data_IF_501517574083
#
_entry.id   IF_501517574083
#
_cell.length_a   1.000
_cell.length_b   1.000
_cell.length_c   1.000
_cell.angle_alpha   90.00
_cell.angle_beta   90.00
_cell.angle_gamma   90.00
#
_symmetry.space_group_name_H-M   'P 1'
#
loop_
_entity.id
_entity.type
_entity.pdbx_description
1 polymer ?
#
# COMPACT_ATOMS: atom_id res chain seq x y z
N UNK A 1 10.73 8.12 -0.98
CA UNK A 1 11.02 8.34 -2.39
C UNK A 1 9.75 8.08 -3.25
N UNK A 2 9.30 7.03 -3.64
CA UNK A 2 8.40 6.48 -3.94
C UNK A 2 7.14 6.96 -3.36
N UNK A 3 6.98 7.47 -1.87
CA UNK A 3 5.72 8.39 -2.09
C UNK A 3 5.47 9.82 -2.03
N UNK A 4 6.81 10.21 -2.43
CA UNK A 4 6.44 11.62 -2.92
C UNK A 4 6.10 11.66 -4.65
N UNK A 5 6.41 10.61 -5.05
CA UNK A 5 5.75 10.43 -6.67
C UNK A 5 4.35 10.42 -6.74
N UNK A 6 4.29 9.21 -6.02
CA UNK A 6 2.58 8.99 -5.88
C UNK A 6 1.65 9.99 -5.46
N UNK A 7 1.99 10.81 -4.14
CA UNK A 7 1.62 12.28 -4.17
C UNK A 7 1.55 12.70 -5.32
N UNK A 8 2.66 13.31 -6.18
CA UNK A 8 2.81 13.84 -7.11
C UNK A 8 1.83 13.33 -8.19
N UNK A 9 1.98 11.90 -8.78
CA UNK A 9 0.69 11.72 -9.62
C UNK A 9 -0.49 11.96 -8.90
N UNK A 10 -0.72 11.38 -8.09
CA UNK A 10 -2.56 11.93 -7.44
C UNK A 10 -2.77 12.98 -7.72
N UNK A 11 -2.04 14.46 -7.02
CA UNK A 11 -2.50 15.65 -6.88
C UNK A 11 -2.68 15.86 -9.13
N UNK A 12 -1.52 15.55 -9.30
CA UNK A 12 -1.72 15.75 -10.85
C UNK A 12 -2.93 14.97 -11.54
N UNK A 13 -3.18 13.46 -11.19
CA UNK A 13 -4.50 13.11 -12.22
C UNK A 13 -5.66 13.74 -11.18
N UNK A 14 -5.93 14.61 -10.21
CA UNK A 14 -6.96 15.04 -10.01
C UNK A 14 -7.67 16.39 -10.92
N UNK A 15 -5.92 17.02 -11.07
CA UNK A 15 -6.22 18.21 -11.38
C UNK A 15 -6.42 18.31 -13.52
N UNK A 16 -6.14 17.08 -13.79
CA UNK A 16 -5.87 16.81 -15.46
C UNK A 16 -7.07 15.79 -15.68
N UNK A 17 -8.59 15.82 -15.68
CA UNK A 17 -9.24 14.81 -16.23
C UNK A 17 -9.28 14.81 -17.34
N UNK A 18 -9.05 16.21 -18.28
CA UNK A 18 -10.13 15.99 -19.60
C UNK A 18 -9.19 15.05 -20.67
N UNK A 19 -7.91 14.45 -20.26
CA UNK A 19 -7.23 13.94 -21.46
C UNK A 19 -7.23 12.04 -20.52
N UNK A 20 -7.82 11.39 -21.50
CA UNK A 20 -7.98 9.91 -20.95
C UNK A 20 -6.58 9.29 -20.84
N UNK A 21 -5.76 9.52 -21.82
CA UNK A 21 -4.54 9.01 -22.23
C UNK A 21 -3.57 9.45 -20.79
N UNK A 22 -3.75 10.78 -20.61
CA UNK A 22 -2.92 11.00 -19.62
C UNK A 22 -3.31 10.55 -18.42
N UNK A 23 -4.62 10.64 -17.84
CA UNK A 23 -5.68 9.96 -16.74
C UNK A 23 -5.38 8.41 -16.77
N UNK A 24 -5.31 7.35 -17.71
CA UNK A 24 -4.80 5.98 -17.63
C UNK A 24 -3.57 5.78 -16.70
N UNK A 25 -2.35 6.76 -17.65
CA UNK A 25 -0.84 6.44 -17.44
C UNK A 25 -0.75 6.93 -16.19
N UNK A 26 -1.38 7.71 -15.44
CA UNK A 26 -1.51 8.44 -14.13
C UNK A 26 -1.80 7.63 -13.27
N UNK A 27 -2.91 6.52 -13.26
CA UNK A 27 -3.72 5.69 -13.09
C UNK A 27 -3.00 4.17 -12.57
N UNK A 28 -2.16 3.86 -13.57
CA UNK A 28 -1.39 2.49 -13.62
C UNK A 28 -0.12 3.38 -13.13
N UNK A 29 0.25 4.06 -13.26
CA UNK A 29 1.60 4.29 -12.29
C UNK A 29 1.38 4.58 -10.70
N UNK A 30 0.25 5.32 -10.11
CA UNK A 30 -0.05 5.48 -9.41
C UNK A 30 -0.33 3.86 -8.40
N UNK A 31 -0.72 3.27 -9.21
CA UNK A 31 -1.21 1.62 -8.34
C UNK A 31 0.39 1.25 -8.65
N UNK A 32 1.40 0.94 -9.41
CA UNK A 32 2.66 0.80 -9.27
C UNK A 32 3.43 0.89 -8.19
N UNK A 33 3.64 2.30 -8.17
CA UNK A 33 4.19 3.25 -6.97
C UNK A 33 3.87 2.82 -5.67
N UNK A 34 2.11 2.93 -5.87
CA UNK A 34 1.69 2.50 -3.74
C UNK A 34 2.13 1.11 -3.33
N UNK A 35 1.76 0.22 -5.02
CA UNK A 35 2.33 -1.35 -4.50
C UNK A 35 3.92 -1.19 -4.31
N UNK A 36 4.79 -0.98 -4.86
CA UNK A 36 6.18 -0.97 -5.03
C UNK A 36 6.82 -0.02 -3.33
N UNK A 37 5.83 0.69 -3.05
CA UNK A 37 6.32 1.06 -1.60
C UNK A 37 5.25 0.32 -0.45
N UNK A 38 4.26 -0.51 -0.40
CA UNK A 38 4.42 -1.64 0.38
C UNK A 38 5.36 -2.79 -0.12
N UNK A 39 5.60 -3.45 -0.87
CA UNK A 39 7.03 -3.95 -0.68
C UNK A 39 7.83 -3.59 -0.38
N UNK A 40 8.67 -2.63 -0.76
CA UNK A 40 9.38 -1.71 -0.06
C UNK A 40 9.47 -2.11 1.55
N UNK A 41 8.41 -1.48 1.89
CA UNK A 41 8.39 -1.13 3.34
C UNK A 41 8.42 -3.12 4.62
N UNK A 42 7.93 -3.72 3.29
CA UNK A 42 8.17 -5.03 3.52
C UNK A 42 9.79 -5.80 3.86
N UNK A 43 10.32 -5.44 2.83
CA UNK A 43 11.87 -5.66 3.00
C UNK A 43 12.46 -5.06 3.92
N UNK A 44 11.84 -3.87 3.92
CA UNK A 44 12.98 -3.19 5.42
C UNK A 44 12.77 -3.71 6.39
N UNK A 45 11.02 -4.15 6.80
CA UNK A 45 10.56 -5.08 8.05
C UNK A 45 10.93 -6.10 8.05
N UNK A 46 11.33 -6.97 7.02
CA UNK A 46 12.08 -8.24 7.00
C UNK A 46 13.42 -7.89 7.70
N UNK A 47 14.09 -6.91 6.76
CA UNK A 47 15.60 -6.77 7.11
C UNK A 47 15.50 -6.58 8.48
N UNK A 48 15.07 -5.55 9.25
CA UNK A 48 15.01 -5.57 10.49
C UNK A 48 14.91 -6.75 11.47
N UNK A 49 14.23 -7.45 11.24
CA UNK A 49 13.82 -8.99 11.96
C UNK A 49 14.87 -9.64 12.11
N UNK A 50 15.91 -9.94 10.24
CA UNK A 50 16.86 -10.54 10.38
C UNK A 50 18.21 -9.71 11.05
N UNK A 51 18.17 -8.66 11.15
CA UNK A 51 19.31 -7.53 12.06
C UNK A 51 19.18 -7.93 13.47
N UNK A 52 17.76 -7.71 14.23
CA UNK A 52 17.57 -8.14 15.45
C UNK A 52 17.33 -9.64 16.07
N UNK A 53 16.46 -10.31 15.11
CA UNK A 53 16.11 -11.77 15.83
C UNK A 53 17.09 -12.61 15.51
N UNK A 54 17.17 -12.77 14.01
CA UNK A 54 18.37 -13.88 13.47
C UNK A 54 20.02 -13.82 13.85
N UNK A 55 20.04 -12.29 14.12
CA UNK A 55 22.00 -11.45 14.01
C UNK A 55 22.29 -11.81 13.35
N UNK A 56 21.97 -11.58 11.67
CA UNK A 56 23.08 -11.64 10.45
C UNK A 56 24.35 -10.95 10.70
N UNK A 57 25.67 -11.65 11.51
CA UNK A 57 26.91 -11.08 11.56
C UNK A 57 27.64 -10.55 10.32
N UNK A 58 26.98 -11.02 9.30
CA UNK A 58 28.23 -10.85 7.92
C UNK A 58 27.61 -10.15 7.14
N UNK A 59 28.50 -8.56 6.84
CA UNK A 59 27.76 -7.57 5.90
C UNK A 59 27.86 -8.26 4.49
N UNK A 60 28.42 -9.04 3.65
CA UNK A 60 27.83 -9.85 2.57
C UNK A 60 26.79 -10.54 2.24
N UNK A 61 26.58 -11.12 3.30
CA UNK A 61 24.85 -11.55 3.62
C UNK A 61 23.97 -10.57 3.86
N UNK A 62 24.08 -9.48 4.36
CA UNK A 62 23.19 -8.58 4.36
C UNK A 62 23.37 -7.55 2.97
N UNK A 63 24.10 -7.66 2.09
CA UNK A 63 23.69 -7.19 1.26
C UNK A 63 23.37 -8.10 -0.18
N UNK A 64 23.29 -9.23 0.17
CA UNK A 64 22.79 -9.79 -0.27
C UNK A 64 21.16 -9.90 -0.47
N UNK A 65 21.09 -9.77 0.98
CA UNK A 65 19.27 -10.27 1.30
C UNK A 65 18.84 -8.96 0.66
N UNK A 66 19.18 -7.43 0.99
CA UNK A 66 18.89 -6.18 0.50
C UNK A 66 18.96 -6.52 -1.05
N UNK A 67 19.90 -6.95 -1.59
CA UNK A 67 20.14 -6.89 -3.19
C UNK A 67 18.76 -7.86 -3.89
N UNK A 68 18.08 -9.36 -3.23
CA UNK A 68 17.20 -9.74 -3.64
C UNK A 68 15.94 -9.09 -3.09
N UNK A 69 15.86 -8.88 -2.09
CA UNK A 69 14.42 -7.72 -1.42
C UNK A 69 14.33 -6.62 -2.55
N UNK A 70 15.64 -5.70 -3.15
CA UNK A 70 15.00 -4.53 -4.44
C UNK A 70 14.09 -5.53 -5.05
N UNK A 71 15.02 -6.48 -5.63
CA UNK A 71 14.57 -6.86 -7.10
C UNK A 71 13.02 -7.08 -7.02
N UNK A 72 12.63 -7.81 -5.40
CA UNK A 72 11.37 -8.51 -4.87
C UNK A 72 10.56 -7.35 -5.50
N UNK A 73 10.97 -6.19 -4.76
CA UNK A 73 10.03 -4.59 -4.61
C UNK A 73 9.45 -4.02 -6.07
N UNK A 74 10.29 -4.35 -6.82
CA UNK A 74 10.11 -4.27 -7.99
C UNK A 74 9.26 -4.91 -8.55
N UNK A 75 9.81 -6.03 -8.90
CA UNK A 75 8.89 -7.12 -10.31
C UNK A 75 7.83 -7.48 -9.39
N UNK A 76 7.32 -7.45 -7.89
CA UNK A 76 6.03 -7.57 -7.76
C UNK A 76 4.83 -6.95 -8.35
N UNK A 77 5.13 -5.57 -7.74
CA UNK A 77 4.37 -4.77 -8.33
C UNK A 77 3.73 -4.32 -9.37
N UNK A 78 5.20 -4.59 -10.35
CA UNK A 78 4.79 -4.91 -11.86
C UNK A 78 4.40 -5.48 -12.42
N UNK A 79 4.29 -7.04 -11.84
CA UNK A 79 3.26 -8.19 -12.39
C UNK A 79 2.11 -8.16 -11.68
N UNK A 80 1.99 -7.61 -10.25
CA UNK A 80 0.64 -7.49 -10.05
C UNK A 80 -0.53 -6.48 -10.95
N UNK A 81 0.38 -5.29 -11.47
CA UNK A 81 -0.42 -4.29 -12.43
C UNK A 81 -0.19 -4.72 -13.79
N UNK A 82 0.61 -5.20 -14.46
CA UNK A 82 0.08 -6.19 -15.55
C UNK A 82 -0.68 -7.08 -15.20
N UNK A 83 -1.17 -8.06 -14.73
CA UNK A 83 -2.04 -9.22 -14.36
C UNK A 83 -3.64 -8.56 -13.97
N UNK A 84 -3.39 -7.13 -13.15
CA UNK A 84 -4.72 -6.07 -13.55
C UNK A 84 -5.13 -5.55 -14.37
N UNK A 85 -4.22 -5.31 -14.75
CA UNK A 85 -4.85 -4.83 -16.34
C UNK A 85 -5.29 -5.66 -17.67
N UNK A 86 -3.75 -6.53 -17.76
CA UNK A 86 -4.40 -7.98 -18.29
C UNK A 86 -6.24 -8.54 -18.47
N UNK A 87 -6.63 -8.19 -16.42
CA UNK A 87 -7.62 -9.13 -16.36
C UNK A 87 -8.66 -8.08 -16.69
N UNK A 88 -8.53 -6.74 -16.87
CA UNK A 88 -9.14 -5.39 -16.80
C UNK A 88 -9.47 -5.79 -18.03
N UNK A 89 -8.38 -5.97 -18.93
CA UNK A 89 -8.59 -5.86 -21.23
C UNK A 89 -9.39 -7.41 -20.87
N UNK A 90 -9.34 -8.48 -20.34
CA UNK A 90 -10.01 -9.41 -21.07
C UNK A 90 -11.50 -9.76 -20.41
N UNK A 91 -11.38 -8.62 -19.25
CA UNK A 91 -13.10 -8.27 -18.99
C UNK A 91 -13.96 -7.82 -20.05
N UNK A 92 -13.28 -6.78 -20.54
CA UNK A 92 -13.65 -6.38 -21.64
C UNK A 92 -14.16 -6.80 -23.23
N UNK A 93 -12.77 -7.55 -23.22
CA UNK A 93 -13.13 -8.45 -24.52
C UNK A 93 -13.76 -9.09 -24.68
N UNK A 94 -14.27 -9.71 -23.79
CA UNK A 94 -15.63 -10.72 -23.03
C UNK A 94 -16.76 -9.97 -22.69
N UNK A 95 -16.41 -8.87 -22.19
CA UNK A 95 -18.08 -8.12 -22.49
C UNK A 95 -18.48 -7.50 -23.84
N UNK A 96 -17.47 -7.59 -24.66
CA UNK A 96 -17.34 -6.79 -26.13
C UNK A 96 -18.21 -7.92 -27.42
N UNK A 97 -17.58 -9.31 -26.99
CA UNK A 97 -18.39 -10.54 -27.60
C UNK A 97 -19.69 -10.59 -27.44
N UNK A 98 -20.11 -10.32 -26.47
CA UNK A 98 -21.95 -10.22 -26.01
C UNK A 98 -22.38 -9.28 -26.78
N UNK A 99 -22.08 -8.04 -26.66
CA UNK A 99 -22.82 -6.90 -27.49
C UNK A 99 -22.66 -6.64 -28.99
N UNK A 100 -22.35 -7.47 -30.16
CA UNK A 100 -22.50 -7.55 -31.35
C UNK A 100 -23.54 -7.71 -31.67
N UNK A 101 -24.81 -7.99 -31.03
CA UNK A 101 -26.13 -7.45 -31.60
C UNK A 101 -27.38 -6.36 -31.79
N UNK A 102 -26.64 -5.47 -30.88
CA UNK A 102 -27.38 -3.89 -30.91
C UNK A 102 -26.63 -3.05 -31.44
N UNK A 103 -26.93 -2.98 -32.65
CA UNK A 103 -27.11 -1.28 -33.58
C UNK A 103 -25.99 -0.10 -33.17
N UNK A 104 -25.48 0.01 -34.24
CA UNK A 104 -24.55 1.10 -34.31
C UNK A 104 -24.90 2.81 -33.75
N UNK A 105 -23.23 3.26 -33.72
CA UNK A 105 -23.04 4.44 -33.95
C UNK A 105 -23.22 5.20 -32.76
N UNK A 106 -21.99 5.40 -32.21
CA UNK A 106 -20.92 6.08 -31.62
C UNK A 106 -19.82 6.76 -31.27
N UNK A 107 -19.49 7.92 -31.65
CA UNK A 107 -17.56 8.54 -31.44
C UNK A 107 -16.51 7.46 -30.56
N UNK A 108 -15.64 6.99 -31.08
CA UNK A 108 -14.56 6.67 -30.59
C UNK A 108 -14.06 6.92 -29.74
N UNK A 109 -14.28 6.40 -28.21
CA UNK A 109 -13.27 6.12 -27.43
C UNK A 109 -14.05 5.51 -25.86
N UNK A 110 -12.98 5.37 -24.77
CA UNK A 110 -13.74 4.54 -24.15
C UNK A 110 -14.13 2.68 -23.57
N UNK A 111 -12.82 2.26 -24.35
CA UNK A 111 -13.08 0.58 -23.68
C UNK A 111 -12.14 0.19 -22.58
N UNK A 112 -11.99 1.27 -21.55
CA UNK A 112 -11.27 0.87 -20.51
C UNK A 112 -11.58 1.13 -19.00
N UNK A 113 -13.01 1.84 -19.61
CA UNK A 113 -14.26 2.03 -18.26
C UNK A 113 -14.39 1.32 -17.10
N UNK A 114 -13.69 -0.12 -16.92
CA UNK A 114 -13.46 -0.81 -15.97
C UNK A 114 -12.30 -0.62 -15.42
N UNK A 115 -11.07 -0.11 -15.80
CA UNK A 115 -10.10 -0.30 -15.06
C UNK A 115 -9.88 1.31 -14.16
N UNK A 116 -11.13 2.38 -15.29
CA UNK A 116 -10.38 3.78 -14.49
C UNK A 116 -11.75 4.58 -13.99
N UNK A 117 -11.92 5.23 -13.08
CA UNK A 117 -12.83 5.97 -12.13
C UNK A 117 -13.42 7.07 -13.29
N UNK A 118 -14.80 7.62 -12.72
CA UNK A 118 -15.03 8.82 -13.82
C UNK A 118 -14.88 10.10 -12.81
N UNK A 119 -14.41 9.95 -11.70
CA UNK A 119 -14.53 11.08 -10.83
C UNK A 119 -12.54 11.49 -10.43
N UNK A 120 -11.97 10.81 -10.35
CA UNK A 120 -10.89 10.92 -10.41
C UNK A 120 -9.75 9.62 -11.62
N UNK A 121 -8.54 10.34 -11.99
CA UNK A 121 -7.37 9.08 -12.24
C UNK A 121 -6.85 8.14 -11.32
N UNK A 122 -8.26 7.06 -11.30
CA UNK A 122 -7.59 6.40 -10.26
C UNK A 122 -8.34 4.45 -10.39
N UNK A 123 -7.89 3.65 -9.88
CA UNK A 123 -8.14 2.47 -10.43
C UNK A 123 -9.98 2.03 -9.76
N UNK A 124 -11.04 1.32 -10.64
CA UNK A 124 -12.07 1.15 -10.27
C UNK A 124 -12.41 -0.31 -9.85
N UNK A 125 -13.85 -0.56 -9.60
CA UNK A 125 -14.52 -2.12 -9.37
C UNK A 125 -13.56 -3.27 -9.26
N UNK A 126 -13.89 -4.29 -9.28
CA UNK A 126 -13.00 -5.57 -9.36
C UNK A 126 -11.89 -5.52 -9.51
N UNK A 127 -10.74 -4.51 -10.18
CA UNK A 127 -9.42 -4.25 -9.89
C UNK A 127 -9.18 -3.74 -8.83
N UNK A 128 -9.55 -2.82 -8.33
CA UNK A 128 -9.41 -2.29 -7.07
C UNK A 128 -9.12 -3.08 -5.99
N UNK A 129 -10.36 -4.05 -5.72
CA UNK A 129 -9.74 -5.30 -4.66
C UNK A 129 -9.46 -6.09 -4.97
N UNK A 130 -8.97 -6.75 -5.99
CA UNK A 130 -7.79 -8.10 -6.12
C UNK A 130 -7.14 -7.50 -6.58
N UNK A 131 -6.45 -5.90 -7.42
CA UNK A 131 -5.29 -5.87 -7.75
C UNK A 131 -4.38 -5.58 -6.81
N UNK A 132 -5.43 -3.92 -5.77
CA UNK A 132 -4.97 -3.54 -5.05
C UNK A 132 -5.01 -3.65 -3.49
N UNK A 133 -6.16 -4.09 -2.91
CA UNK A 133 -6.74 -3.97 -1.43
C UNK A 133 -6.28 -5.33 -1.12
N UNK A 134 -6.67 -6.20 -1.80
CA UNK A 134 -6.18 -7.73 -1.11
C UNK A 134 -4.40 -7.89 -1.11
N UNK A 135 -3.54 -7.71 -2.46
CA UNK A 135 -2.37 -7.56 -1.93
C UNK A 135 -1.60 -6.49 -0.63
N UNK A 136 -2.14 -5.38 -0.78
CA UNK A 136 -1.81 -4.25 0.73
C UNK A 136 -1.85 -4.91 2.10
N UNK A 137 -3.45 -5.54 1.74
CA UNK A 137 -4.16 -6.16 3.28
C UNK A 137 -2.70 -7.74 3.73
N UNK A 138 -2.76 -7.90 2.62
CA UNK A 138 -2.10 -9.42 3.17
C UNK A 138 -0.30 -8.86 3.43
N UNK A 139 0.37 -7.45 3.14
CA UNK A 139 1.71 -7.11 3.19
C UNK A 139 1.51 -6.65 4.08
N UNK A 140 0.14 -5.68 5.21
CA UNK A 140 0.19 -5.41 6.52
C UNK A 140 0.15 -6.07 6.96
N UNK A 141 -0.32 -7.22 6.97
CA UNK A 141 -0.84 -8.42 7.90
C UNK A 141 0.60 -9.12 8.42
N UNK A 142 1.72 -9.33 7.04
CA UNK A 142 2.98 -9.64 7.10
C UNK A 142 3.79 -8.61 8.10
N UNK A 143 3.84 -7.49 7.64
CA UNK A 143 4.46 -6.70 8.49
C UNK A 143 3.92 -6.46 9.70
N UNK A 144 3.10 -6.11 10.32
CA UNK A 144 2.33 -6.53 11.40
C UNK A 144 3.23 -7.42 12.39
N UNK A 145 2.68 -8.94 12.20
CA UNK A 145 3.41 -10.26 12.58
C UNK A 145 4.79 -9.77 12.71
N UNK A 146 5.65 -9.58 11.51
CA UNK A 146 7.28 -9.15 11.79
C UNK A 146 7.35 -8.39 12.73
N UNK A 147 6.81 -7.33 13.09
CA UNK A 147 6.62 -6.55 14.15
C UNK A 147 6.49 -7.16 15.63
N UNK A 148 5.38 -7.73 15.62
CA UNK A 148 5.74 -8.38 16.95
C UNK A 148 6.62 -9.15 17.61
N UNK A 149 7.17 -10.24 16.66
CA UNK A 149 8.39 -11.11 16.25
C UNK A 149 10.09 -10.23 16.78
N UNK A 150 9.82 -8.79 16.28
CA UNK A 150 10.84 -8.39 16.61
C UNK A 150 10.89 -7.70 18.04
N UNK A 151 9.81 -7.17 18.50
CA UNK A 151 9.31 -6.33 19.73
C UNK A 151 9.28 -7.41 20.87
N UNK A 152 8.91 -8.71 20.63
CA UNK A 152 9.06 -9.77 21.24
C UNK A 152 10.40 -10.22 21.92
N UNK A 153 11.28 -10.23 20.58
CA UNK A 153 12.69 -10.43 21.19
C UNK A 153 13.32 -9.11 21.59
N UNK A 154 13.12 -8.33 21.19
CA UNK A 154 13.53 -7.15 22.01
C UNK A 154 13.44 -6.97 23.39
N UNK A 155 12.11 -7.39 23.86
CA UNK A 155 11.56 -7.56 25.38
C UNK A 155 12.31 -8.41 26.07
N UNK A 156 12.38 -9.32 25.70
CA UNK A 156 13.07 -10.68 26.11
C UNK A 156 14.18 -10.42 26.47
N UNK A 157 15.20 -9.99 25.40
CA UNK A 157 16.77 -9.79 25.57
C UNK A 157 17.01 -8.38 26.81
N UNK A 158 15.90 -7.68 26.80
CA UNK A 158 16.21 -6.74 27.70
C UNK A 158 15.58 -7.23 29.45
N UNK A 159 14.75 -8.04 29.41
CA UNK A 159 14.59 -8.27 30.66
C UNK A 159 16.03 -9.39 31.05
N UNK A 160 16.46 -9.69 30.40
CA UNK A 160 17.51 -10.28 30.75
C UNK A 160 19.18 -9.18 31.15
N UNK A 161 18.68 -8.16 30.71
CA UNK A 161 20.09 -7.11 30.64
C UNK A 161 19.37 -5.89 32.05
N UNK A 162 19.38 -5.75 33.02
CA UNK A 162 19.24 -4.94 34.16
C UNK A 162 20.09 -4.18 34.78
N UNK A 163 20.26 -3.01 34.90
CA UNK A 163 20.93 -2.01 35.76
C UNK A 163 21.28 -0.77 35.28
N UNK A 164 20.52 0.01 35.81
CA UNK A 164 20.68 1.67 35.95
C UNK A 164 21.11 2.41 34.62
N UNK A 165 21.52 1.97 33.15
CA UNK A 165 21.39 2.37 32.11
C UNK A 165 20.27 2.40 31.37
N UNK A 166 19.08 2.08 32.53
CA UNK A 166 17.79 2.06 31.90
C UNK A 166 16.76 2.79 31.12
N UNK A 167 16.93 4.11 32.24
CA UNK A 167 16.22 5.33 31.37
C UNK A 167 16.45 6.15 30.06
N UNK A 168 17.87 6.25 30.03
CA UNK A 168 18.40 6.92 28.84
C UNK A 168 18.29 6.12 27.70
N UNK A 169 18.48 4.70 28.06
CA UNK A 169 18.00 3.66 26.32
C UNK A 169 16.32 3.17 26.28
N UNK A 170 15.98 3.70 27.26
CA UNK A 170 14.25 3.67 27.18
C UNK A 170 13.75 4.96 26.53
N UNK A 171 14.45 5.96 26.84
CA UNK A 171 13.89 7.21 25.42
C UNK A 171 14.50 6.72 24.29
N UNK A 172 15.71 6.36 24.17
CA UNK A 172 16.27 5.58 22.67
C UNK A 172 15.87 4.64 21.95
N UNK A 173 15.04 3.53 22.64
CA UNK A 173 14.35 3.18 22.41
C UNK A 173 12.65 2.97 22.04
N UNK A 174 12.39 4.17 22.82
CA UNK A 174 10.83 4.43 22.16
C UNK A 174 10.82 5.11 21.38
N UNK A 175 12.60 6.04 20.55
CA UNK A 175 12.22 6.51 19.49
C UNK A 175 12.98 5.61 18.56
N UNK A 176 13.43 4.86 18.73
CA UNK A 176 13.71 3.48 17.55
C UNK A 176 12.22 2.92 17.46
N UNK A 177 11.61 2.24 18.61
CA UNK A 177 10.26 1.66 18.29
C UNK A 177 9.43 2.77 17.00
N UNK A 178 8.92 3.58 17.53
CA UNK A 178 8.27 4.75 16.88
C UNK A 178 8.67 4.80 15.59
N UNK A 179 10.24 4.62 15.28
CA UNK A 179 10.82 5.16 14.25
C UNK A 179 10.21 3.74 13.23
N UNK A 180 10.30 2.70 13.65
CA UNK A 180 10.37 1.54 13.22
C UNK A 180 8.95 1.38 13.13
N UNK A 181 7.84 2.08 13.60
CA UNK A 181 6.27 1.85 13.81
C UNK A 181 5.89 2.66 12.79
N UNK A 182 6.68 3.36 12.30
CA UNK A 182 6.24 4.77 11.37
C UNK A 182 6.90 4.44 10.11
N UNK A 183 8.06 3.28 9.70
CA UNK A 183 8.66 2.72 8.53
C UNK A 183 7.40 1.60 8.45
N UNK A 184 7.06 1.11 9.28
CA UNK A 184 5.99 -0.10 8.85
C UNK A 184 4.83 0.23 8.23
N UNK A 185 4.32 1.57 8.41
CA UNK A 185 3.23 2.01 7.60
C UNK A 185 1.76 1.57 8.71
N UNK A 186 2.08 1.22 9.75
CA UNK A 186 1.17 1.30 10.84
C UNK A 186 -0.13 3.01 11.12
N UNK A 187 0.69 4.19 10.58
CA UNK A 187 0.08 5.16 10.42
C UNK A 187 -0.86 5.18 9.41
N UNK A 188 -0.81 4.36 8.55
CA UNK A 188 -2.21 4.28 7.98
C UNK A 188 -3.26 3.41 7.90
N UNK A 189 -2.99 2.51 8.83
CA UNK A 189 -4.03 1.96 9.89
C UNK A 189 -4.76 3.08 10.93
N UNK A 190 -3.96 3.73 11.42
CA UNK A 190 -4.68 4.66 12.22
C UNK A 190 -5.33 6.04 11.40
N UNK A 191 -4.98 6.04 10.27
CA UNK A 191 -5.69 6.99 9.05
C UNK A 191 -7.23 6.41 8.58
N UNK A 192 -6.99 5.05 8.36
CA UNK A 192 -7.86 4.26 8.39
C UNK A 192 -9.26 3.90 9.32
N UNK A 193 -8.74 3.59 10.31
CA UNK A 193 -9.49 3.45 11.47
C UNK A 193 -10.10 5.31 11.80
N UNK A 194 -9.33 5.93 11.44
CA UNK A 194 -9.46 7.24 12.16
C UNK A 194 -10.99 8.11 10.99
N UNK A 195 -10.67 7.79 9.79
CA UNK A 195 -11.58 7.63 8.54
C UNK A 195 -12.87 7.09 9.20
N UNK A 196 -12.74 6.02 9.14
CA UNK A 196 -14.19 4.74 9.80
C UNK A 196 -14.66 5.94 10.71
N UNK A 197 -13.66 5.82 11.42
CA UNK A 197 -14.61 6.21 13.12
C UNK A 197 -15.06 8.15 12.73
N UNK A 198 -14.39 8.63 11.64
CA UNK A 198 -14.91 9.95 11.44
C UNK A 198 -16.30 9.57 11.25
N UNK A 199 -16.20 9.09 10.18
CA UNK A 199 -17.94 8.83 9.20
C UNK A 199 -18.81 8.25 10.52
N UNK A 200 -18.57 7.29 11.35
CA UNK A 200 -18.96 6.86 12.66
C UNK A 200 -19.40 8.51 13.52
N UNK A 201 -18.87 8.72 13.74
CA UNK A 201 -18.92 9.80 14.51
C UNK A 201 -19.82 11.37 14.19
N UNK A 202 -19.49 11.41 12.58
CA UNK A 202 -20.18 12.46 12.22
C UNK A 202 -21.54 12.19 11.86
N UNK A 203 -21.88 10.63 11.53
CA UNK A 203 -23.21 10.32 11.52
C UNK A 203 -23.55 10.32 12.87
N UNK A 204 -23.39 10.09 13.89
CA UNK A 204 -24.39 10.00 14.91
C UNK A 204 -24.52 11.24 15.28
N UNK A 205 -23.72 12.58 15.24
CA UNK A 205 -23.47 13.92 15.97
C UNK A 205 -25.21 14.37 14.81
N UNK A 206 -24.96 13.86 13.27
CA UNK A 206 -25.80 14.47 12.42
C UNK A 206 -27.10 14.17 13.18
N UNK A 207 -27.29 12.65 13.46
CA UNK A 207 -28.60 12.15 13.80
C UNK A 207 -28.89 12.93 15.65
N UNK A 208 -27.73 12.83 16.07
CA UNK A 208 -28.28 14.10 17.26
C UNK A 208 -28.83 14.91 17.50
N UNK A 209 -28.51 15.81 16.30
CA UNK A 209 -29.08 17.36 16.26
C UNK A 209 -29.99 17.16 15.22
N UNK A 210 -30.13 16.37 14.71
CA UNK A 210 -31.68 15.95 13.79
C UNK A 210 -32.92 15.85 14.69
N UNK A 211 -32.57 15.48 16.20
CA UNK A 211 -33.67 14.81 17.15
C UNK A 211 -33.86 15.64 18.01
N UNK A 212 -32.89 16.92 18.26
CA UNK A 212 -32.81 18.03 18.97
C UNK A 212 -33.65 19.06 18.41
#
# INVERSE_FOLDING_TARGET
MTLLFSYLFFTFGINNKQDFTTCLSVAILLHYFWLATWCWMAVESYTMYLLLVKVICNKNSQSCIIRRGCLFSYVTPALVVTFTVLYSLYKVDVQSSNSLENNSGHNDSHHWSSYLSDDACWVKGSAFYFGFLLPISMILVYNFAVFINVVYSLSYRQAKLQSTAKQLSLRKRLSNVITMTTLLGLPWLLGLVGNLIHEETVSTIIQTIHVL
#
